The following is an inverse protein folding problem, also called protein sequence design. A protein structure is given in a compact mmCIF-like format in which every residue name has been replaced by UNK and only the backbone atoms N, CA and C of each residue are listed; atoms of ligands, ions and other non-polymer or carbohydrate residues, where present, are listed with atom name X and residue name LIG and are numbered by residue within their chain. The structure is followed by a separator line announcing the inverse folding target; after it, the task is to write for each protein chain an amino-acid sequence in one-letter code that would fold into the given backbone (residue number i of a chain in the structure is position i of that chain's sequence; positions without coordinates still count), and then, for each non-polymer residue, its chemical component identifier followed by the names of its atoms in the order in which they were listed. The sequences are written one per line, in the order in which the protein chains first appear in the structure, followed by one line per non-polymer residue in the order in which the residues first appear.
data_IF_270974368786
#
_entry.id   IF_270974368786
#
_cell.length_a   1.000
_cell.length_b   1.000
_cell.length_c   1.000
_cell.angle_alpha   90.00
_cell.angle_beta   90.00
_cell.angle_gamma   90.00
#
_symmetry.space_group_name_H-M   'P 1'
#
loop_
_entity.id
_entity.type
_entity.pdbx_description
1 polymer ?
#
# COMPACT_ATOMS: atom_id res chain seq x y z
N UNK A 1 -70.28 14.19 2.43
CA UNK A 1 -69.06 14.63 2.27
C UNK A 1 -68.26 15.19 0.67
N UNK A 2 -68.22 16.27 1.01
CA UNK A 2 -67.30 16.94 -0.01
C UNK A 2 -65.81 16.46 -0.34
N UNK A 3 -65.50 15.96 -1.66
CA UNK A 3 -64.28 15.46 -1.95
C UNK A 3 -63.44 16.50 -2.74
N UNK A 4 -63.03 17.38 -2.43
CA UNK A 4 -62.30 18.70 -2.76
C UNK A 4 -60.75 18.03 -3.48
N UNK A 5 -61.24 17.37 -4.77
CA UNK A 5 -59.84 17.64 -5.58
C UNK A 5 -59.79 18.90 -6.97
N UNK A 6 -58.80 19.50 -6.95
CA UNK A 6 -58.47 20.52 -7.50
C UNK A 6 -59.14 20.24 -8.99
N UNK A 7 -60.65 20.69 -9.46
CA UNK A 7 -61.10 20.19 -10.73
C UNK A 7 -60.03 21.23 -11.70
N UNK A 8 -59.15 20.63 -12.33
CA UNK A 8 -58.29 21.26 -13.10
C UNK A 8 -58.78 21.44 -14.35
N UNK A 9 -60.29 21.89 -15.10
CA UNK A 9 -60.74 22.14 -16.45
C UNK A 9 -59.68 23.17 -16.75
N UNK A 10 -59.51 22.71 -18.00
CA UNK A 10 -59.24 23.81 -19.41
C UNK A 10 -60.34 24.21 -19.74
N UNK A 11 -60.27 25.68 -20.10
CA UNK A 11 -61.00 26.11 -21.24
C UNK A 11 -60.62 26.26 -22.61
N UNK A 12 -61.78 25.34 -23.60
CA UNK A 12 -61.61 25.80 -24.63
C UNK A 12 -61.14 26.96 -25.39
N UNK A 13 -60.18 27.44 -25.62
CA UNK A 13 -60.34 29.12 -26.43
C UNK A 13 -61.29 29.27 -27.39
N UNK A 14 -61.75 27.57 -28.47
CA UNK A 14 -62.61 28.63 -29.44
C UNK A 14 -63.84 28.42 -29.44
N UNK A 15 -64.47 27.64 -28.45
CA UNK A 15 -65.90 27.69 -27.85
C UNK A 15 -65.95 28.01 -26.17
N UNK A 16 -65.11 28.61 -25.99
CA UNK A 16 -65.35 28.53 -24.17
C UNK A 16 -65.77 27.96 -23.34
N UNK A 17 -66.12 26.34 -23.63
CA UNK A 17 -65.99 25.05 -22.99
C UNK A 17 -65.55 24.68 -21.91
N UNK A 18 -65.90 24.69 -20.80
CA UNK A 18 -64.84 23.59 -19.98
C UNK A 18 -64.56 22.23 -20.73
N UNK A 19 -63.50 21.76 -20.21
CA UNK A 19 -63.05 20.30 -21.03
C UNK A 19 -62.20 19.71 -19.61
N UNK A 20 -62.29 18.50 -19.76
CA UNK A 20 -60.72 17.94 -18.97
C UNK A 20 -59.72 18.46 -19.27
N UNK A 21 -58.68 18.35 -18.66
CA UNK A 21 -57.29 18.09 -18.82
C UNK A 21 -56.86 17.25 -20.13
N UNK A 22 -56.81 15.94 -20.00
CA UNK A 22 -56.77 15.02 -20.24
C UNK A 22 -57.37 14.76 -21.57
N UNK A 23 -58.20 15.10 -22.06
CA UNK A 23 -58.87 15.46 -23.33
C UNK A 23 -57.69 15.87 -24.29
N UNK A 24 -57.30 15.42 -25.66
CA UNK A 24 -56.67 15.96 -26.41
C UNK A 24 -57.40 17.09 -27.53
N UNK A 25 -58.20 16.40 -27.63
CA UNK A 25 -59.50 17.77 -28.74
C UNK A 25 -60.45 17.71 -28.25
N UNK A 26 -61.31 19.10 -28.50
CA UNK A 26 -62.69 19.69 -27.79
C UNK A 26 -63.63 19.02 -27.87
N UNK A 27 -64.82 18.17 -27.08
CA UNK A 27 -65.77 17.29 -27.59
C UNK A 27 -66.95 18.33 -28.70
N UNK A 28 -66.95 19.36 -28.06
CA UNK A 28 -68.03 20.46 -28.30
C UNK A 28 -67.64 21.07 -30.27
N UNK A 29 -66.22 21.07 -30.53
CA UNK A 29 -66.09 21.94 -31.70
C UNK A 29 -64.60 21.77 -32.06
N UNK A 30 -64.21 20.28 -31.84
CA UNK A 30 -63.20 19.81 -32.00
C UNK A 30 -61.50 20.63 -32.65
N UNK A 31 -61.52 21.62 -32.10
CA UNK A 31 -60.62 22.49 -32.04
C UNK A 31 -59.25 21.66 -30.72
N UNK A 32 -58.27 21.42 -31.59
CA UNK A 32 -57.31 20.21 -30.93
C UNK A 32 -56.77 21.51 -29.41
N UNK A 33 -56.62 21.09 -28.07
CA UNK A 33 -56.41 21.37 -27.07
C UNK A 33 -54.56 21.44 -26.91
N UNK A 34 -54.40 20.26 -27.15
CA UNK A 34 -52.93 19.91 -26.93
C UNK A 34 -52.41 19.09 -28.07
N UNK A 35 -51.25 18.73 -28.48
CA UNK A 35 -50.28 17.86 -29.38
C UNK A 35 -49.97 17.04 -28.81
N UNK A 36 -50.41 16.34 -27.66
CA UNK A 36 -49.80 14.79 -27.14
C UNK A 36 -50.82 14.79 -25.28
N UNK A 37 -51.23 13.43 -25.28
CA UNK A 37 -51.68 13.56 -24.16
C UNK A 37 -51.01 13.54 -22.61
N UNK A 38 -50.81 13.85 -21.61
CA UNK A 38 -50.16 13.60 -20.47
C UNK A 38 -50.07 12.13 -20.46
N UNK A 39 -48.64 11.53 -19.76
CA UNK A 39 -48.40 10.42 -19.45
C UNK A 39 -48.92 10.12 -18.06
N UNK A 40 -50.10 9.40 -17.59
CA UNK A 40 -50.59 8.55 -16.69
C UNK A 40 -49.94 7.40 -16.00
N UNK A 41 -49.70 7.37 -14.93
CA UNK A 41 -48.70 6.54 -13.76
C UNK A 41 -50.11 5.94 -14.12
N UNK A 42 -49.55 4.67 -13.74
CA UNK A 42 -50.09 3.23 -12.98
C UNK A 42 -51.40 3.53 -12.43
N UNK A 43 -51.60 4.61 -11.06
CA UNK A 43 -52.75 5.41 -10.61
C UNK A 43 -53.66 6.47 -11.04
N UNK A 44 -52.85 6.80 -12.51
CA UNK A 44 -54.21 7.33 -13.09
C UNK A 44 -53.34 8.83 -12.92
N UNK A 45 -52.48 9.19 -12.26
CA UNK A 45 -52.43 10.47 -11.87
C UNK A 45 -50.93 10.97 -13.25
N UNK A 46 -51.04 12.09 -13.03
CA UNK A 46 -49.95 12.78 -14.16
C UNK A 46 -48.53 12.28 -13.29
N UNK A 47 -47.29 11.34 -14.79
CA UNK A 47 -46.14 11.09 -14.25
C UNK A 47 -45.03 12.63 -14.08
N UNK A 48 -44.58 12.77 -13.06
CA UNK A 48 -43.77 13.47 -12.41
C UNK A 48 -42.35 13.28 -12.95
N UNK A 49 -41.87 14.44 -13.88
CA UNK A 49 -39.94 14.31 -14.74
C UNK A 49 -39.19 13.60 -13.70
N UNK A 50 -38.94 12.41 -12.90
CA UNK A 50 -37.88 11.67 -12.51
C UNK A 50 -36.69 12.75 -12.41
N UNK A 51 -36.30 13.68 -11.03
CA UNK A 51 -35.34 14.11 -11.28
C UNK A 51 -33.96 13.14 -11.57
N UNK A 52 -33.20 13.95 -12.26
CA UNK A 52 -32.08 13.24 -12.98
C UNK A 52 -31.05 12.53 -11.16
N UNK A 53 -30.89 11.23 -11.72
CA UNK A 53 -30.39 10.60 -10.58
C UNK A 53 -29.23 11.48 -11.10
N UNK A 54 -27.88 11.94 -9.48
CA UNK A 54 -26.57 12.38 -9.39
C UNK A 54 -25.36 11.07 -10.43
N UNK A 55 -24.68 11.37 -11.29
CA UNK A 55 -23.75 10.16 -11.76
C UNK A 55 -23.25 9.71 -11.11
N UNK A 56 -22.95 8.12 -10.45
CA UNK A 56 -22.57 7.24 -10.07
C UNK A 56 -21.34 7.32 -10.64
N UNK A 57 -20.39 7.38 -9.32
CA UNK A 57 -18.84 7.56 -9.30
C UNK A 57 -18.60 6.48 -10.00
N UNK A 58 -17.98 7.13 -11.34
CA UNK A 58 -17.42 5.99 -11.98
C UNK A 58 -16.11 5.69 -11.65
N UNK A 59 -15.52 4.41 -11.99
CA UNK A 59 -14.51 3.55 -11.58
C UNK A 59 -13.09 4.17 -12.81
N UNK A 60 -12.30 4.59 -11.87
CA UNK A 60 -11.17 4.88 -13.85
C UNK A 60 -10.60 3.43 -13.93
N UNK A 61 -10.20 3.60 -15.19
CA UNK A 61 -10.06 2.63 -16.55
C UNK A 61 -9.03 1.77 -16.17
N UNK A 62 -9.63 0.35 -15.58
CA UNK A 62 -8.72 -0.71 -15.26
C UNK A 62 -7.28 -1.03 -16.17
N UNK A 63 -6.29 -1.21 -16.27
CA UNK A 63 -4.80 -1.74 -16.75
C UNK A 63 -5.28 -2.96 -17.28
N UNK A 64 -4.51 -3.04 -18.54
CA UNK A 64 -4.46 -4.57 -18.93
C UNK A 64 -3.74 -5.41 -17.83
N UNK A 65 -4.74 -6.39 -17.31
CA UNK A 65 -4.04 -7.43 -16.21
C UNK A 65 -4.63 -7.26 -14.94
N UNK A 66 -5.04 -5.63 -14.76
CA UNK A 66 -6.34 -5.47 -13.46
C UNK A 66 -7.64 -5.91 -13.44
N UNK A 67 -7.84 -7.10 -12.19
CA UNK A 67 -9.04 -7.45 -11.91
C UNK A 67 -9.54 -6.59 -10.74
N UNK A 68 -10.82 -5.68 -11.27
CA UNK A 68 -10.95 -4.81 -9.71
C UNK A 68 -11.60 -5.25 -8.77
N UNK A 69 -10.91 -5.11 -7.75
CA UNK A 69 -10.40 -5.35 -6.16
C UNK A 69 -9.59 -6.59 -6.44
N UNK A 70 -8.82 -6.70 -7.16
CA UNK A 70 -7.79 -7.37 -7.21
C UNK A 70 -6.02 -6.90 -7.17
N UNK A 71 -5.07 -6.67 -6.24
CA UNK A 71 -4.14 -5.78 -6.19
C UNK A 71 -3.30 -6.12 -7.90
N UNK A 72 -2.73 -5.65 -8.57
CA UNK A 72 -1.98 -5.96 -9.80
C UNK A 72 -0.79 -6.83 -8.95
N UNK A 73 -0.41 -8.07 -9.59
CA UNK A 73 0.47 -8.52 -9.03
C UNK A 73 1.67 -8.16 -9.60
N UNK A 74 2.20 -7.15 -8.90
CA UNK A 74 3.92 -6.41 -8.92
C UNK A 74 4.96 -7.76 -8.92
N UNK A 75 5.64 -8.36 -9.16
CA UNK A 75 6.93 -9.27 -9.25
C UNK A 75 7.91 -8.56 -8.46
N UNK A 76 8.36 -8.77 -7.50
CA UNK A 76 8.95 -7.46 -6.63
C UNK A 76 10.50 -8.11 -6.89
N UNK A 77 10.70 -7.12 -7.90
CA UNK A 77 11.99 -7.10 -8.16
C UNK A 77 13.29 -6.59 -7.69
N UNK A 78 12.72 -5.61 -6.99
CA UNK A 78 13.95 -4.93 -5.61
C UNK A 78 14.39 -5.99 -4.81
N UNK A 79 13.57 -5.98 -4.37
CA UNK A 79 13.62 -7.42 -3.31
C UNK A 79 14.42 -8.69 -3.76
N UNK A 80 13.86 -9.36 -4.76
CA UNK A 80 14.66 -10.16 -6.05
C UNK A 80 16.53 -9.73 -6.01
N UNK A 81 16.26 -8.67 -6.61
CA UNK A 81 17.85 -7.97 -6.57
C UNK A 81 18.55 -7.84 -5.15
N UNK A 82 18.00 -7.58 -4.33
CA UNK A 82 18.72 -7.54 -2.69
C UNK A 82 18.66 -8.65 -2.46
N UNK A 83 18.02 -10.06 -2.21
CA UNK A 83 18.29 -11.11 -2.40
C UNK A 83 19.12 -11.46 -3.01
N UNK A 84 19.87 -11.83 -4.42
CA UNK A 84 20.92 -12.33 -4.76
C UNK A 84 21.78 -11.53 -5.09
N UNK A 85 21.49 -10.28 -4.86
CA UNK A 85 23.27 -9.45 -4.40
C UNK A 85 23.87 -10.03 -3.28
N UNK A 86 22.89 -10.55 -1.75
CA UNK A 86 23.22 -11.56 -1.13
C UNK A 86 24.19 -12.42 -1.30
N UNK A 87 22.70 -13.07 -1.67
CA UNK A 87 23.66 -14.57 -1.90
C UNK A 87 24.89 -14.74 -2.96
N UNK A 88 24.95 -13.82 -3.84
CA UNK A 88 26.19 -13.81 -4.52
C UNK A 88 27.20 -13.46 -3.36
N UNK A 89 27.20 -12.06 -2.48
CA UNK A 89 27.85 -11.87 -1.66
C UNK A 89 28.37 -13.43 -0.63
N UNK A 90 27.27 -14.31 -0.45
CA UNK A 90 27.99 -15.11 0.41
C UNK A 90 28.66 -16.33 -0.64
N UNK A 91 28.66 -16.32 -1.62
CA UNK A 91 29.13 -16.96 -2.63
C UNK A 91 30.50 -17.02 -2.65
N UNK A 92 31.07 -15.24 -3.20
CA UNK A 92 32.14 -14.26 -3.17
C UNK A 92 32.72 -14.82 -2.12
N UNK A 93 32.34 -14.75 -1.14
CA UNK A 93 33.16 -15.13 0.52
C UNK A 93 33.27 -16.46 0.46
N UNK A 94 32.47 -17.79 -0.19
CA UNK A 94 32.28 -19.15 -0.05
C UNK A 94 33.77 -19.95 -0.77
N UNK A 95 34.23 -18.85 -2.05
CA UNK A 95 34.80 -19.21 -2.94
C UNK A 95 36.23 -18.67 -3.22
N UNK A 96 36.67 -17.79 -1.76
CA UNK A 96 37.53 -17.35 -1.43
C UNK A 96 37.93 -16.55 -2.67
N UNK A 97 37.21 -15.60 -3.61
CA UNK A 97 37.51 -14.93 -4.43
C UNK A 97 38.05 -13.93 -4.30
N UNK A 98 37.73 -13.44 -3.01
CA UNK A 98 38.24 -11.99 -2.17
C UNK A 98 38.15 -12.47 -0.81
N UNK A 99 39.15 -11.96 0.02
CA UNK A 99 39.58 -11.92 1.02
C UNK A 99 38.34 -11.16 1.69
N UNK A 100 37.36 -11.51 2.83
CA UNK A 100 36.60 -10.84 3.67
C UNK A 100 36.84 -9.52 4.09
N UNK A 101 37.96 -9.36 4.51
CA UNK A 101 38.59 -7.79 5.27
C UNK A 101 38.67 -6.57 3.43
N UNK A 102 38.45 -7.30 2.74
CA UNK A 102 38.45 -6.30 1.54
C UNK A 102 36.64 -5.55 1.46
N UNK A 103 36.08 -5.83 1.92
CA UNK A 103 33.94 -6.09 1.80
C UNK A 103 33.54 -6.06 2.70
N UNK A 104 33.73 -6.21 4.24
CA UNK A 104 33.60 -5.89 5.19
C UNK A 104 33.81 -4.81 5.94
N UNK A 105 33.03 -4.09 6.67
CA UNK A 105 33.61 -2.82 7.54
C UNK A 105 35.05 -3.57 8.55
N UNK A 106 36.13 -3.22 8.37
CA UNK A 106 36.54 -3.55 8.66
C UNK A 106 37.96 -1.76 9.85
N UNK A 107 37.61 -1.21 11.07
CA UNK A 107 38.48 -0.08 10.53
C UNK A 107 36.91 1.51 10.37
N UNK A 108 37.66 2.92 10.73
CA UNK A 108 36.94 3.65 9.97
C UNK A 108 37.09 3.81 8.48
N UNK A 109 35.64 3.99 7.91
CA UNK A 109 35.73 3.93 6.73
C UNK A 109 36.50 5.52 5.67
N UNK A 110 37.81 5.36 6.03
CA UNK A 110 38.74 6.52 5.03
C UNK A 110 38.00 6.33 3.28
N UNK A 111 39.40 6.13 2.39
CA UNK A 111 39.37 5.39 1.19
C UNK A 111 38.42 4.37 0.95
N UNK A 112 37.68 3.77 1.67
CA UNK A 112 37.09 2.20 1.81
C UNK A 112 35.70 2.44 1.83
N UNK A 113 35.15 3.66 0.95
CA UNK A 113 33.65 4.03 1.71
C UNK A 113 32.46 2.82 0.91
N UNK A 114 33.59 2.12 -0.23
CA UNK A 114 32.27 1.24 -0.58
C UNK A 114 31.84 0.10 -0.07
N UNK A 115 32.63 -0.37 1.19
CA UNK A 115 32.93 -1.34 2.19
C UNK A 115 31.05 -1.06 2.90
N UNK A 116 31.03 0.72 3.04
CA UNK A 116 29.83 0.87 3.52
C UNK A 116 28.30 -0.06 2.79
N UNK A 117 28.94 -0.01 1.54
CA UNK A 117 27.59 -0.69 0.52
C UNK A 117 27.90 -1.74 0.09
N UNK A 118 29.09 -2.03 0.43
CA UNK A 118 28.50 -3.85 -0.06
C UNK A 118 28.60 -4.93 1.43
N UNK A 119 29.24 -4.64 2.29
CA UNK A 119 29.15 -4.97 3.65
C UNK A 119 27.26 -5.67 4.57
N UNK A 120 26.38 -4.82 3.82
CA UNK A 120 25.00 -5.43 4.55
C UNK A 120 24.71 -7.17 3.26
N UNK A 121 25.83 -7.08 2.13
CA UNK A 121 25.08 -8.11 1.21
C UNK A 121 26.46 -9.23 1.99
N UNK A 122 27.11 -8.99 2.44
CA UNK A 122 28.25 -10.38 3.09
C UNK A 122 27.67 -10.62 4.31
N UNK A 123 27.85 -11.95 4.35
CA UNK A 123 27.98 -12.76 5.61
C UNK A 123 28.77 -14.00 5.91
N UNK A 124 29.36 -13.74 7.08
CA UNK A 124 30.38 -14.78 7.66
C UNK A 124 29.78 -16.08 8.03
N UNK A 125 28.44 -16.19 8.13
CA UNK A 125 27.45 -17.38 8.84
C UNK A 125 26.39 -17.69 8.26
N UNK A 126 26.15 -18.76 7.39
CA UNK A 126 24.70 -19.53 6.95
C UNK A 126 23.29 -19.17 7.55
N UNK A 127 23.89 -19.05 8.52
CA UNK A 127 22.72 -19.29 9.77
C UNK A 127 21.99 -17.43 9.94
N UNK A 128 22.78 -16.83 9.89
CA UNK A 128 23.07 -15.51 9.82
C UNK A 128 22.18 -15.08 8.56
N UNK A 129 23.17 -15.14 7.29
CA UNK A 129 22.23 -14.93 6.39
C UNK A 129 20.93 -15.69 5.66
N UNK A 130 20.54 -16.88 6.35
CA UNK A 130 19.55 -17.57 5.75
C UNK A 130 18.42 -16.65 7.17
N UNK A 131 18.61 -16.40 8.08
CA UNK A 131 17.67 -15.50 8.88
C UNK A 131 16.92 -13.77 8.66
N UNK A 132 18.28 -13.33 8.12
CA UNK A 132 18.20 -11.89 7.74
C UNK A 132 17.81 -12.10 6.17
N UNK A 133 18.46 -12.63 5.27
CA UNK A 133 17.81 -12.70 4.06
C UNK A 133 16.50 -13.45 3.84
N UNK A 134 16.18 -14.21 4.59
CA UNK A 134 14.30 -14.65 4.84
C UNK A 134 13.74 -13.65 5.53
N UNK A 135 14.07 -12.69 6.16
CA UNK A 135 13.58 -11.71 6.69
C UNK A 135 13.23 -10.67 5.74
N UNK A 136 14.38 -10.27 4.94
CA UNK A 136 14.41 -9.11 3.83
C UNK A 136 13.55 -9.50 2.73
N UNK A 137 13.53 -11.17 2.35
CA UNK A 137 12.46 -11.69 1.62
C UNK A 137 11.10 -11.74 2.12
N UNK A 138 10.91 -12.04 3.07
CA UNK A 138 9.46 -12.13 3.59
C UNK A 138 9.12 -10.85 3.54
N UNK A 139 9.18 -9.37 4.18
CA UNK A 139 9.14 -8.06 4.25
C UNK A 139 9.53 -7.85 2.83
N UNK A 140 10.35 -7.40 2.74
CA UNK A 140 10.79 -6.26 1.46
C UNK A 140 9.81 -7.22 0.43
N UNK A 141 9.31 -8.45 0.27
CA UNK A 141 8.01 -8.64 -1.00
C UNK A 141 6.60 -7.93 -0.63
N UNK A 142 6.53 -8.06 0.90
CA UNK A 142 5.21 -7.90 0.95
C UNK A 142 5.26 -6.13 1.10
N UNK A 143 6.07 -5.31 1.35
CA UNK A 143 5.78 -4.13 1.41
C UNK A 143 5.85 -3.79 0.01
N UNK A 144 7.27 -4.46 -0.71
CA UNK A 144 7.29 -3.93 -2.25
C UNK A 144 5.75 -3.82 -3.05
N UNK A 145 4.78 -5.24 -2.43
CA UNK A 145 3.76 -5.36 -2.81
C UNK A 145 2.50 -3.72 -2.59
N UNK A 146 3.28 -3.52 -1.23
CA UNK A 146 1.87 -2.40 -0.62
C UNK A 146 2.58 -0.82 -0.82
N UNK A 147 4.16 -0.86 -0.98
CA UNK A 147 4.41 0.93 -1.78
C UNK A 147 5.17 0.72 -2.52
N UNK A 148 5.44 -0.48 -3.39
CA UNK A 148 6.62 -0.44 -4.38
C UNK A 148 7.57 -0.21 -4.29
N UNK A 149 8.91 -1.06 -5.27
CA UNK A 149 10.63 -1.42 -4.72
C UNK A 149 11.27 0.18 -4.46
N UNK A 150 10.69 1.18 -4.76
CA UNK A 150 11.63 2.21 -3.59
C UNK A 150 11.02 2.88 -2.61
N UNK A 151 10.08 2.18 -2.02
CA UNK A 151 10.46 1.83 -0.11
C UNK A 151 11.22 0.92 0.25
N UNK A 152 11.31 -0.36 -0.39
CA UNK A 152 12.07 -1.56 -0.35
C UNK A 152 13.63 -0.76 -0.09
N UNK A 153 13.85 -0.30 -1.40
CA UNK A 153 15.55 0.03 -1.88
C UNK A 153 15.81 0.87 -0.43
N UNK A 154 14.97 2.04 -0.06
CA UNK A 154 15.24 3.19 0.53
C UNK A 154 15.25 2.56 2.14
N UNK A 155 14.22 1.86 2.28
CA UNK A 155 14.77 1.31 3.73
C UNK A 155 16.09 0.04 3.92
N UNK A 156 16.06 -0.66 2.67
CA UNK A 156 17.57 -1.36 3.09
C UNK A 156 19.02 -0.69 3.57
N UNK A 157 18.52 0.72 2.40
CA UNK A 157 19.80 1.74 2.25
C UNK A 157 19.48 2.27 3.74
N UNK A 158 19.02 2.87 4.07
CA UNK A 158 18.51 3.39 5.29
C UNK A 158 18.83 2.56 6.56
N UNK A 159 18.41 1.06 6.83
CA UNK A 159 18.44 0.72 7.82
C UNK A 159 19.76 -0.68 7.74
N UNK A 160 20.10 -1.00 6.68
CA UNK A 160 21.45 -1.24 6.00
C UNK A 160 22.96 -0.73 5.94
N UNK A 161 22.86 0.26 5.37
CA UNK A 161 24.13 0.85 4.85
C UNK A 161 24.02 2.01 5.84
N UNK A 162 23.13 2.77 6.14
CA UNK A 162 23.05 3.65 7.57
C UNK A 162 23.17 3.19 8.67
N UNK A 163 22.62 2.00 9.16
CA UNK A 163 22.68 0.95 10.37
C UNK A 163 24.34 0.40 10.48
N UNK A 164 24.82 0.80 9.45
CA UNK A 164 26.43 -0.25 9.30
C UNK A 164 26.99 1.44 9.19
N UNK A 165 26.49 2.49 8.85
CA UNK A 165 27.77 3.60 9.53
C UNK A 165 27.55 3.98 10.47
N UNK A 166 26.52 4.33 11.15
CA UNK A 166 26.27 4.39 12.45
C UNK A 166 27.27 3.34 13.40
N UNK A 167 26.83 2.30 13.32
CA UNK A 167 28.24 0.98 14.01
C UNK A 167 29.71 1.75 13.50
N UNK A 168 30.19 1.96 12.53
CA UNK A 168 31.17 2.17 12.39
C UNK A 168 31.73 3.41 12.90
N UNK A 169 31.08 4.69 13.04
CA UNK A 169 31.20 5.91 13.80
C UNK A 169 31.06 5.38 14.94
N UNK A 170 30.32 4.58 15.83
CA UNK A 170 29.73 4.39 17.13
C UNK A 170 31.46 3.75 17.77
N UNK A 171 31.97 2.78 17.30
CA UNK A 171 32.99 1.60 17.55
C UNK A 171 34.92 2.72 16.80
N UNK A 172 35.78 2.47 17.89
CA UNK A 172 36.99 3.04 17.65
C UNK A 172 37.27 1.93 16.20
N UNK A 173 37.11 0.23 16.47
CA UNK A 173 37.71 -0.57 15.81
C UNK A 173 36.50 -1.21 15.30
N UNK A 174 35.63 -0.94 14.20
CA UNK A 174 34.56 -1.57 13.75
C UNK A 174 34.09 -2.64 12.84
N UNK A 175 33.88 -4.17 13.52
CA UNK A 175 33.85 -5.15 13.02
C UNK A 175 32.17 -5.12 12.90
N UNK A 176 31.98 -5.03 11.38
CA UNK A 176 30.25 -5.02 11.25
C UNK A 176 30.03 -5.91 9.88
N UNK A 177 28.98 -6.58 9.23
CA UNK A 177 28.97 -7.06 8.23
C UNK A 177 27.31 -7.84 8.22
N UNK A 178 26.68 -7.89 7.30
CA UNK A 178 24.75 -8.55 7.18
C UNK A 178 24.23 -7.16 6.96
N UNK A 179 23.00 -7.56 6.75
CA UNK A 179 21.99 -6.78 6.57
C UNK A 179 20.75 -6.82 7.96
N UNK A 180 21.37 -7.30 8.91
CA UNK A 180 20.32 -7.41 9.97
C UNK A 180 19.12 -6.41 9.83
N UNK A 181 20.33 -4.58 10.04
CA UNK A 181 19.79 -3.38 10.32
C UNK A 181 18.43 -3.30 9.11
N UNK A 182 19.28 -3.77 7.78
CA UNK A 182 17.78 -3.75 6.24
C UNK A 182 16.59 -4.48 7.17
N UNK A 183 16.88 -6.04 7.79
CA UNK A 183 15.82 -6.75 7.58
C UNK A 183 14.53 -6.23 8.89
N UNK A 184 15.79 -5.48 10.03
CA UNK A 184 14.41 -5.05 10.84
C UNK A 184 14.07 -4.07 10.08
N UNK A 185 14.66 -2.84 9.71
CA UNK A 185 13.87 -1.80 8.79
C UNK A 185 12.93 -2.09 7.89
N UNK A 186 12.46 -3.05 7.34
CA UNK A 186 11.73 -3.73 6.10
C UNK A 186 10.59 -4.15 7.21
N UNK A 187 10.97 -4.73 8.16
CA UNK A 187 9.79 -5.76 9.05
C UNK A 187 9.22 -4.59 10.34
N UNK A 188 9.86 -3.76 10.52
CA UNK A 188 9.59 -2.81 11.17
C UNK A 188 8.25 -1.54 10.47
N UNK A 189 8.94 -1.19 8.82
CA UNK A 189 7.89 -0.96 8.37
C UNK A 189 6.32 -1.14 7.97
N UNK A 190 6.83 -2.90 7.74
CA UNK A 190 5.47 -3.35 7.24
C UNK A 190 4.35 -3.66 8.68
N UNK A 191 5.10 -4.19 10.04
CA UNK A 191 4.47 -4.09 10.95
C UNK A 191 3.73 -2.65 11.27
N UNK A 192 4.39 -1.49 11.18
CA UNK A 192 4.07 -0.21 11.63
C UNK A 192 2.18 -0.32 11.03
N UNK A 193 1.62 -0.83 9.58
CA UNK A 193 0.54 -0.38 9.20
C UNK A 193 -0.05 -1.13 10.23
N UNK A 194 -0.10 -2.60 10.87
CA UNK A 194 -0.69 -3.50 10.86
C UNK A 194 -0.58 -3.23 12.57
N UNK A 195 0.10 -2.44 13.15
CA UNK A 195 -0.06 -2.12 15.00
C UNK A 195 -1.04 -0.92 14.82
N UNK A 196 -0.69 -0.10 14.08
CA UNK A 196 -1.90 1.25 13.53
C UNK A 196 -3.29 0.67 13.13
N UNK A 197 -3.39 -0.34 12.96
CA UNK A 197 -4.99 -0.95 12.55
C UNK A 197 -5.24 -1.82 13.96
N UNK A 198 -4.25 -2.56 14.43
CA UNK A 198 -4.87 -3.42 15.99
C UNK A 198 -4.99 -2.08 16.91
N UNK A 199 -4.43 -1.09 17.08
CA UNK A 199 -4.65 -0.06 17.52
C UNK A 199 -5.79 0.67 17.39
N UNK A 200 -6.34 0.89 16.55
CA UNK A 200 -7.61 1.18 15.84
C UNK A 200 -9.24 0.57 16.24
N UNK A 201 -8.79 -0.77 16.81
CA UNK A 201 -9.56 -2.00 16.55
C UNK A 201 -9.91 -2.45 15.35
N UNK A 202 -9.26 -2.21 14.53
CA UNK A 202 -9.68 -2.72 13.17
C UNK A 202 -9.36 -4.14 13.06
N UNK A 203 -9.58 -5.35 12.00
CA UNK A 203 -9.21 -6.12 11.89
C UNK A 203 -7.84 -6.14 11.35
N UNK A 204 -6.94 -6.95 11.59
CA UNK A 204 -5.33 -7.02 11.06
C UNK A 204 -5.65 -8.80 10.37
N UNK A 205 -4.69 -8.23 8.83
CA UNK A 205 -5.08 -8.82 8.51
C UNK A 205 -3.44 -9.58 8.26
N UNK A 206 -2.45 -9.36 8.81
CA UNK A 206 -1.11 -10.31 9.03
C UNK A 206 -1.09 -10.28 10.01
N UNK A 207 -0.21 -11.50 10.13
CA UNK A 207 0.28 -12.72 11.58
C UNK A 207 1.63 -11.70 12.10
N UNK A 208 1.27 -11.07 13.14
CA UNK A 208 1.74 -9.97 14.21
C UNK A 208 2.30 -11.19 15.11
N UNK A 209 1.68 -12.49 15.62
CA UNK A 209 2.77 -13.04 16.38
C UNK A 209 3.63 -13.60 15.34
N UNK A 210 3.35 -14.28 14.57
CA UNK A 210 4.74 -14.88 13.37
C UNK A 210 5.80 -13.56 13.34
N UNK A 211 5.68 -12.56 13.05
CA UNK A 211 6.41 -11.09 12.57
C UNK A 211 6.80 -10.61 13.90
N UNK A 212 6.56 -10.71 15.27
CA UNK A 212 6.85 -10.95 16.31
C UNK A 212 8.51 -11.81 16.61
N UNK A 213 8.37 -12.84 16.54
CA UNK A 213 9.11 -14.48 16.76
C UNK A 213 10.04 -13.81 15.25
N UNK A 214 10.10 -13.69 14.17
CA UNK A 214 10.98 -13.53 13.28
C UNK A 214 11.68 -12.28 13.90
N UNK A 215 10.92 -10.91 14.27
CA UNK A 215 12.14 -9.79 15.00
C UNK A 215 12.73 -10.04 16.29
N UNK A 216 12.33 -10.95 16.68
CA UNK A 216 12.73 -11.31 18.26
C UNK A 216 14.40 -12.37 17.80
N UNK A 217 14.02 -13.28 16.53
CA UNK A 217 15.12 -13.75 15.65
C UNK A 217 16.12 -13.04 15.26
N UNK A 218 15.93 -12.40 14.66
CA UNK A 218 17.07 -10.74 13.73
C UNK A 218 17.15 -10.18 14.99
N UNK A 219 16.36 -9.62 15.74
CA UNK A 219 17.00 -8.83 16.88
C UNK A 219 18.26 -9.69 18.21
N UNK A 220 17.85 -10.18 18.07
CA UNK A 220 18.72 -11.59 19.20
C UNK A 220 20.22 -11.61 18.76
N UNK A 221 20.17 -11.67 17.25
CA UNK A 221 21.48 -12.44 16.35
C UNK A 221 22.68 -11.76 16.70
N UNK A 222 22.74 -10.40 17.08
CA UNK A 222 24.34 -10.28 17.67
C UNK A 222 24.96 -10.89 19.16
N UNK A 223 24.04 -11.56 19.85
CA UNK A 223 24.21 -12.44 21.02
C UNK A 223 24.74 -14.06 20.34
N UNK A 224 24.14 -13.86 18.92
CA UNK A 224 25.05 -15.46 18.53
C UNK A 224 26.09 -15.37 17.75
N UNK A 225 26.01 -13.95 16.92
CA UNK A 225 26.81 -13.77 15.95
C UNK A 225 27.81 -12.54 15.87
N UNK A 226 29.22 -12.65 16.15
CA UNK A 226 29.63 -11.49 16.32
C UNK A 226 29.89 -10.34 15.40
N UNK A 227 29.56 -10.59 14.08
CA UNK A 227 30.14 -9.44 13.23
C UNK A 227 28.10 -9.00 12.87
N UNK A 228 27.14 -9.21 13.80
CA UNK A 228 25.70 -8.85 13.85
C UNK A 228 25.74 -7.41 14.68
N UNK A 229 25.51 -6.30 14.25
CA UNK A 229 25.77 -5.57 15.30
C UNK A 229 24.53 -4.90 15.54
N UNK A 230 23.89 -4.86 17.01
CA UNK A 230 22.98 -4.29 17.60
C UNK A 230 22.50 -2.60 17.11
N UNK A 231 23.73 -1.99 17.18
CA UNK A 231 23.47 -0.71 16.33
C UNK A 231 22.98 -0.26 15.10
N UNK A 232 23.43 -1.38 14.43
CA UNK A 232 22.59 -1.65 13.01
C UNK A 232 20.92 -1.64 12.75
N UNK A 233 21.01 -2.86 14.15
CA UNK A 233 19.33 -3.02 14.31
C UNK A 233 18.29 -1.67 14.95
N UNK A 234 19.21 -1.21 16.04
CA UNK A 234 18.47 -0.12 16.62
C UNK A 234 18.26 1.03 15.86
N UNK A 235 19.23 1.50 14.33
CA UNK A 235 18.56 2.12 13.43
C UNK A 235 17.73 1.62 12.31
N UNK A 236 18.10 0.41 12.14
CA UNK A 236 16.99 -0.31 11.40
C UNK A 236 15.20 -0.06 11.88
N UNK A 237 15.24 -0.36 13.27
CA UNK A 237 14.37 -0.34 13.68
C UNK A 237 13.40 1.07 14.21
N UNK A 238 14.54 1.80 13.92
CA UNK A 238 13.82 3.09 14.57
C UNK A 238 13.41 3.81 12.73
N UNK A 239 14.23 3.67 11.63
CA UNK A 239 13.89 3.70 10.63
C UNK A 239 12.63 2.99 9.73
N UNK A 240 12.17 1.95 10.04
CA UNK A 240 11.21 0.90 9.84
C UNK A 240 10.15 1.86 10.27
N UNK A 241 9.90 1.96 11.61
CA UNK A 241 8.91 2.95 11.86
C UNK A 241 8.77 3.99 11.87
N UNK A 242 9.94 4.89 11.44
CA UNK A 242 9.97 6.47 11.15
C UNK A 242 9.22 6.65 9.52
N UNK A 243 9.54 5.78 8.37
CA UNK A 243 9.27 5.49 7.08
C UNK A 243 7.94 4.81 7.22
N UNK A 244 7.60 3.80 7.96
CA UNK A 244 6.37 2.80 7.86
C UNK A 244 4.84 3.74 8.46
N UNK A 245 5.26 4.30 9.23
CA UNK A 245 4.22 5.25 10.45
C UNK A 245 3.22 6.00 9.28
N UNK A 246 4.26 7.20 8.37
CA UNK A 246 3.49 8.27 7.28
C UNK A 246 3.18 7.66 6.51
N UNK A 247 3.75 6.20 6.31
CA UNK A 247 2.87 6.04 4.41
C UNK A 247 1.57 4.97 4.70
N UNK A 248 1.72 4.03 6.24
CA UNK A 248 0.61 3.36 6.38
C UNK A 248 -0.46 4.79 6.72
N UNK A 249 -0.64 5.95 7.31
CA UNK A 249 -1.51 6.90 7.40
C UNK A 249 -1.29 7.82 6.12
N UNK A 250 -1.08 7.50 4.91
CA UNK A 250 -0.75 7.76 3.61
C UNK A 250 -2.13 7.52 2.51
N UNK A 251 -1.78 5.64 2.73
CA UNK A 251 -2.61 4.82 2.60
C UNK A 251 -4.48 5.06 3.18
N UNK A 252 -4.20 5.46 4.56
CA UNK A 252 -5.84 5.78 4.78
C UNK A 252 -6.51 7.06 4.45
N UNK A 253 -5.99 8.06 3.88
CA UNK A 253 -6.65 9.25 3.23
C UNK A 253 -7.34 8.60 1.90
#
# INVERSE_FOLDING_TARGET
MSTGGPDLFVICKSCGSEVSPYITECPYCGSRLRKRAPKLDREGRVAEKRRRRPPAPSLPRLRSGEIPGIRPESRPYATMALILAGLVGCLIWRTSLLDIHQIEIFGKPGPHWWRLLTAPFVYDNTGYAFATLAAVGLYGWLLERRHGPAAVIALFLVGGVGGLAATAAAYPEPVALGGNGAALALLCAWAAEDLLALRAGEEVEGDLIGTAVIAAVVALMPLAVKDASWIAEGVGAVAGFAFGLPLARLQRR
#
